data_IF_691587818718
#
_entry.id   IF_691587818718
#
_cell.length_a   1.000
_cell.length_b   1.000
_cell.length_c   1.000
_cell.angle_alpha   90.00
_cell.angle_beta   90.00
_cell.angle_gamma   90.00
#
_symmetry.space_group_name_H-M   'P 1'
#
loop_
_entity.id
_entity.type
_entity.pdbx_description
1 polymer ?
#
# COMPACT_ATOMS: atom_id res chain seq x y z
N UNK A 1 30.63 -2.07 2.00
CA UNK A 1 29.48 -1.64 1.55
C UNK A 1 29.13 -0.26 1.96
N UNK A 2 28.93 0.90 1.46
CA UNK A 2 28.86 2.43 2.14
C UNK A 2 27.02 2.42 2.77
N UNK A 3 26.81 2.38 3.59
CA UNK A 3 25.65 1.97 4.54
C UNK A 3 25.04 3.59 4.92
N UNK A 4 25.51 4.53 4.81
CA UNK A 4 25.60 6.09 5.09
C UNK A 4 24.80 6.89 3.41
N UNK A 5 24.96 6.35 2.50
CA UNK A 5 25.08 6.57 0.89
C UNK A 5 23.36 6.84 0.93
N UNK A 6 23.08 8.21 0.90
CA UNK A 6 21.93 9.02 0.73
C UNK A 6 21.71 9.36 -0.69
N UNK A 7 20.13 9.41 -1.43
CA UNK A 7 19.90 10.18 -2.16
C UNK A 7 19.05 11.64 -1.96
N UNK A 8 19.34 13.01 -2.18
CA UNK A 8 18.73 14.16 -1.54
C UNK A 8 17.25 13.83 -2.83
N UNK A 9 16.35 14.34 -2.15
CA UNK A 9 15.02 14.92 -2.68
C UNK A 9 14.72 16.01 -2.97
N UNK A 10 14.19 16.48 -4.05
CA UNK A 10 13.47 18.18 -4.50
C UNK A 10 13.36 19.14 -3.34
N UNK A 11 12.81 18.16 -2.52
CA UNK A 11 12.13 19.00 -1.26
C UNK A 11 13.88 18.96 0.05
N UNK A 12 14.87 18.79 -0.09
CA UNK A 12 16.31 18.36 0.36
C UNK A 12 16.00 17.58 1.60
N UNK A 13 15.18 16.24 1.27
CA UNK A 13 15.16 15.49 2.59
C UNK A 13 16.00 13.82 2.08
N UNK A 14 17.02 13.53 2.66
CA UNK A 14 17.73 12.58 2.35
C UNK A 14 17.15 10.71 2.00
N UNK A 15 17.25 10.51 1.25
CA UNK A 15 16.78 8.50 1.17
C UNK A 15 17.89 8.20 0.85
N UNK A 16 18.01 6.87 2.44
CA UNK A 16 19.56 6.22 2.28
C UNK A 16 19.06 5.03 1.39
N UNK A 17 20.42 4.39 0.10
CA UNK A 17 20.16 4.09 -1.17
C UNK A 17 20.02 2.72 -1.36
N UNK A 18 19.99 2.07 0.25
CA UNK A 18 19.65 0.97 0.61
C UNK A 18 18.56 0.05 0.86
N UNK A 19 18.31 -1.13 0.34
CA UNK A 19 17.11 -1.89 0.24
C UNK A 19 17.67 -3.13 1.15
N UNK A 20 16.99 -3.27 2.89
CA UNK A 20 17.35 -4.69 3.03
C UNK A 20 16.08 -5.13 2.79
N UNK A 21 15.99 -6.70 2.46
CA UNK A 21 15.17 -8.00 2.75
C UNK A 21 15.00 -8.29 4.10
N UNK A 22 13.79 -8.88 4.43
CA UNK A 22 13.58 -9.43 5.60
C UNK A 22 13.62 -10.84 5.71
N UNK A 23 14.65 -11.67 5.04
CA UNK A 23 15.06 -12.88 5.13
C UNK A 23 15.79 -13.23 6.33
N UNK A 24 14.91 -14.19 7.03
CA UNK A 24 15.79 -14.48 8.41
C UNK A 24 16.48 -16.17 8.01
N UNK A 25 16.30 -16.74 7.58
CA UNK A 25 16.38 -18.20 7.23
C UNK A 25 15.06 -18.91 7.29
N UNK A 26 14.83 -19.91 7.34
CA UNK A 26 13.90 -21.58 7.62
C UNK A 26 13.73 -21.63 9.02
N UNK A 27 15.33 -21.19 9.81
CA UNK A 27 15.14 -21.64 11.13
C UNK A 27 14.40 -21.40 12.20
N UNK A 28 13.25 -21.24 12.98
CA UNK A 28 12.13 -20.97 13.52
C UNK A 28 13.03 -20.06 15.22
N UNK A 29 13.83 -20.35 15.69
CA UNK A 29 14.89 -19.60 16.70
C UNK A 29 15.46 -18.35 15.72
N UNK A 30 15.82 -18.44 14.85
CA UNK A 30 16.58 -17.25 14.11
C UNK A 30 15.13 -16.45 13.55
N UNK A 31 14.26 -16.67 13.00
CA UNK A 31 13.18 -16.16 12.74
C UNK A 31 12.41 -15.28 13.84
N UNK A 32 12.37 -15.85 15.00
CA UNK A 32 12.24 -14.71 16.43
C UNK A 32 12.74 -14.02 16.83
N UNK A 33 14.42 -14.35 16.16
CA UNK A 33 15.15 -13.18 16.75
C UNK A 33 15.50 -12.16 15.46
N UNK A 34 14.33 -11.92 14.00
CA UNK A 34 13.85 -11.02 13.44
C UNK A 34 13.47 -10.23 13.65
N UNK A 35 12.26 -10.10 14.77
CA UNK A 35 11.28 -9.24 15.44
C UNK A 35 12.24 -7.82 15.85
N UNK A 36 12.70 -7.98 16.48
CA UNK A 36 13.68 -6.89 17.24
C UNK A 36 14.44 -5.99 15.41
N UNK A 37 14.73 -6.53 14.81
CA UNK A 37 15.21 -6.05 13.44
C UNK A 37 14.11 -5.07 12.69
N UNK A 38 12.94 -5.93 12.43
CA UNK A 38 11.62 -5.73 11.93
C UNK A 38 11.19 -3.85 12.88
N UNK A 39 11.29 -4.26 13.96
CA UNK A 39 10.30 -3.48 15.18
C UNK A 39 11.86 -1.66 15.34
N UNK A 40 12.74 -2.07 15.12
CA UNK A 40 13.61 -0.64 14.67
C UNK A 40 13.72 -0.82 12.99
N UNK A 41 13.72 -1.14 12.24
CA UNK A 41 13.25 -0.79 10.93
C UNK A 41 11.80 0.11 10.90
N UNK A 42 10.95 -0.33 11.46
CA UNK A 42 9.59 0.15 11.71
C UNK A 42 9.73 2.02 11.88
N UNK A 43 10.70 1.33 13.31
CA UNK A 43 10.57 2.95 14.53
C UNK A 43 11.57 3.83 13.20
N UNK A 44 12.37 3.56 12.59
CA UNK A 44 13.41 4.01 11.84
C UNK A 44 12.45 4.67 10.54
N UNK A 45 10.88 4.41 10.43
CA UNK A 45 10.28 4.95 9.32
C UNK A 45 10.25 3.96 8.04
N UNK A 46 10.79 2.95 7.89
CA UNK A 46 10.84 1.74 6.87
C UNK A 46 9.08 1.24 7.01
N UNK A 47 8.55 1.09 5.62
CA UNK A 47 6.96 1.34 5.50
C UNK A 47 6.70 0.17 4.18
N UNK A 48 8.24 -0.39 3.40
CA UNK A 48 8.20 -1.46 2.30
C UNK A 48 9.17 -2.58 3.11
N UNK A 49 8.62 -4.10 3.32
CA UNK A 49 9.51 -5.33 3.42
C UNK A 49 9.37 -6.24 2.69
N UNK A 50 10.05 -6.30 1.73
CA UNK A 50 10.34 -7.32 1.07
C UNK A 50 9.67 -8.85 1.45
N UNK A 51 8.42 -8.81 1.42
CA UNK A 51 8.19 -10.77 2.21
C UNK A 51 7.54 -11.52 1.32
N UNK A 52 7.99 -13.02 1.23
CA UNK A 52 7.68 -13.65 -0.16
C UNK A 52 7.01 -14.80 1.02
N UNK A 53 6.36 -15.44 0.65
CA UNK A 53 5.37 -16.54 1.52
C UNK A 53 6.09 -17.72 1.64
N UNK A 54 7.52 -17.88 0.60
CA UNK A 54 8.18 -19.08 1.14
C UNK A 54 9.05 -18.66 2.18
N UNK A 55 9.09 -17.10 2.44
CA UNK A 55 10.50 -16.90 3.46
C UNK A 55 9.84 -17.64 4.94
N UNK A 56 8.36 -17.52 5.22
CA UNK A 56 7.81 -17.78 6.95
C UNK A 56 8.36 -16.87 7.84
N UNK A 57 9.04 -15.51 7.40
CA UNK A 57 9.01 -14.55 8.41
C UNK A 57 8.13 -14.06 9.03
N UNK A 58 6.86 -14.01 7.90
CA UNK A 58 5.66 -13.04 8.14
C UNK A 58 4.83 -13.35 9.37
N UNK A 59 5.00 -15.47 9.46
CA UNK A 59 3.99 -15.70 10.40
C UNK A 59 4.55 -15.87 11.56
N UNK A 60 6.22 -15.79 11.85
CA UNK A 60 6.76 -16.12 12.94
C UNK A 60 7.12 -15.18 13.66
N UNK A 61 7.21 -13.76 13.26
CA UNK A 61 8.09 -12.89 13.68
C UNK A 61 7.30 -11.61 12.92
N UNK A 62 7.18 -11.24 11.69
CA UNK A 62 6.27 -9.88 11.73
C UNK A 62 4.83 -9.41 11.94
N UNK A 63 4.12 -10.55 12.29
CA UNK A 63 2.80 -9.95 12.59
C UNK A 63 2.88 -9.62 14.50
N UNK A 64 4.17 -10.37 14.99
CA UNK A 64 4.41 -10.19 16.35
C UNK A 64 5.51 -8.95 16.26
N UNK A 65 6.20 -7.93 15.35
CA UNK A 65 6.73 -6.83 15.33
C UNK A 65 5.92 -5.95 15.23
N UNK A 66 4.64 -6.18 14.71
CA UNK A 66 3.33 -5.08 14.47
C UNK A 66 2.20 -4.85 15.85
N UNK A 67 2.79 -5.72 17.05
CA UNK A 67 1.93 -6.18 17.72
C UNK A 67 1.23 -6.94 18.07
N UNK A 68 0.74 -7.75 16.88
CA UNK A 68 -0.59 -8.60 16.88
C UNK A 68 0.01 -10.16 17.58
N UNK A 69 -0.84 -10.46 18.24
CA UNK A 69 -0.24 -11.73 18.89
C UNK A 69 -1.04 -13.08 17.92
N UNK A 70 -0.53 -13.31 16.47
CA UNK A 70 -1.25 -14.18 15.69
C UNK A 70 -1.40 -14.99 15.90
N UNK A 71 -1.18 -15.58 17.12
CA UNK A 71 -1.46 -17.58 16.57
C UNK A 71 -2.64 -17.80 16.95
N UNK A 72 -3.78 -17.19 17.10
CA UNK A 72 -4.99 -17.29 16.87
C UNK A 72 -5.70 -16.90 14.97
N UNK A 73 -5.00 -16.31 14.22
CA UNK A 73 -5.28 -15.52 13.28
C UNK A 73 -5.64 -16.62 12.01
N UNK A 74 -4.15 -17.74 12.45
CA UNK A 74 -3.21 -18.59 11.51
C UNK A 74 -4.66 -20.11 11.95
N UNK A 75 -5.33 -20.20 12.49
CA UNK A 75 -6.73 -21.09 12.62
C UNK A 75 -7.78 -20.70 12.25
N UNK A 76 -7.77 -19.65 11.61
CA UNK A 76 -9.27 -18.45 10.64
C UNK A 76 -8.54 -18.23 9.46
N UNK A 77 -6.87 -18.04 9.27
CA UNK A 77 -6.53 -17.90 7.48
C UNK A 77 -7.15 -19.30 6.71
N UNK A 78 -7.74 -20.54 7.31
CA UNK A 78 -7.71 -22.14 6.79
C UNK A 78 -9.13 -21.83 6.33
N UNK A 79 -9.73 -21.22 6.30
CA UNK A 79 -11.14 -21.12 5.97
C UNK A 79 -11.54 -19.91 4.89
N UNK A 80 -10.49 -18.72 4.49
CA UNK A 80 -10.43 -17.65 4.19
C UNK A 80 -10.47 -18.49 2.04
N UNK A 81 -11.58 -18.84 2.11
CA UNK A 81 -11.96 -18.98 0.48
C UNK A 81 -11.99 -17.17 -0.30
N UNK A 82 -10.88 -17.48 -1.23
CA UNK A 82 -10.18 -16.42 -1.99
C UNK A 82 -11.54 -16.28 -3.19
N UNK A 83 -12.11 -15.41 -2.75
CA UNK A 83 -13.00 -15.29 -4.23
C UNK A 83 -12.46 -14.70 -5.67
N UNK A 84 -12.49 -15.05 -6.27
CA UNK A 84 -11.80 -14.95 -7.71
C UNK A 84 -12.86 -14.28 -8.51
N UNK A 85 -12.59 -12.93 -8.94
CA UNK A 85 -12.83 -11.98 -9.56
C UNK A 85 -12.95 -12.03 -10.97
N UNK A 86 -12.94 -12.62 -12.08
CA UNK A 86 -12.78 -12.36 -13.44
C UNK A 86 -12.51 -10.94 -14.11
N UNK A 87 -11.97 -10.26 -14.55
CA UNK A 87 -12.30 -8.78 -15.49
C UNK A 87 -12.50 -9.61 -16.69
N UNK A 88 -13.17 -8.95 -17.70
CA UNK A 88 -13.40 -8.96 -19.11
C UNK A 88 -12.90 -8.13 -19.88
N UNK A 89 -11.26 -7.33 -19.38
CA UNK A 89 -10.25 -7.19 -20.45
C UNK A 89 -9.00 -7.41 -20.34
N UNK A 90 -7.87 -7.56 -21.57
CA UNK A 90 -6.93 -8.05 -21.43
C UNK A 90 -5.75 -7.39 -20.17
N UNK A 91 -5.58 -8.19 -19.33
CA UNK A 91 -3.98 -7.71 -18.47
C UNK A 91 -4.20 -6.80 -17.47
N UNK A 92 -3.81 -6.93 -16.02
CA UNK A 92 -3.67 -5.99 -14.94
C UNK A 92 -2.58 -5.55 -15.11
N UNK A 93 -2.14 -4.65 -14.22
CA UNK A 93 -1.00 -3.96 -14.22
C UNK A 93 -0.48 -3.98 -13.32
N UNK A 94 -1.44 -3.23 -12.27
CA UNK A 94 -1.30 -2.92 -10.96
C UNK A 94 -2.59 -3.43 -10.12
N UNK A 95 -2.73 -3.45 -8.86
CA UNK A 95 -4.10 -3.16 -7.95
C UNK A 95 -3.28 -2.43 -6.43
N UNK A 96 -4.59 -1.83 -6.08
CA UNK A 96 -4.12 -1.06 -5.03
C UNK A 96 -5.86 -0.93 -4.33
N UNK A 97 -5.61 -1.29 -3.04
CA UNK A 97 -6.73 -0.95 -2.39
C UNK A 97 -7.13 0.19 -1.36
N UNK A 98 -8.08 1.38 -1.41
CA UNK A 98 -7.64 2.29 -0.12
C UNK A 98 -7.64 1.80 1.84
N UNK A 99 -7.38 2.75 2.00
CA UNK A 99 -7.12 2.34 3.67
C UNK A 99 -8.41 2.27 3.92
N UNK A 100 -9.44 2.82 3.63
CA UNK A 100 -10.51 2.48 4.47
C UNK A 100 -11.10 1.16 4.13
N UNK A 101 -9.99 0.19 3.35
CA UNK A 101 -11.19 -0.85 2.46
C UNK A 101 -12.16 -1.24 1.86
N UNK A 102 -12.62 0.21 1.19
CA UNK A 102 -13.80 -0.06 0.74
C UNK A 102 -13.85 0.42 -1.06
N UNK A 103 -12.69 0.55 -1.28
CA UNK A 103 -12.81 0.78 -2.76
C UNK A 103 -11.30 0.09 -2.85
N UNK A 104 -11.15 -0.68 -4.10
CA UNK A 104 -10.14 -1.12 -4.89
C UNK A 104 -10.10 -0.62 -6.26
N UNK A 105 -8.71 -0.48 -7.16
CA UNK A 105 -8.47 0.17 -8.06
C UNK A 105 -7.53 -1.08 -8.70
N UNK A 106 -8.23 -1.61 -10.08
CA UNK A 106 -7.55 -2.27 -10.83
C UNK A 106 -6.94 -1.68 -12.48
N UNK A 107 -5.77 -1.33 -12.32
CA UNK A 107 -5.81 -0.94 -13.60
C UNK A 107 -4.67 -1.76 -15.09
N UNK A 108 -5.44 -1.23 -16.07
CA UNK A 108 -5.30 -2.34 -17.20
C UNK A 108 -3.72 -2.22 -18.00
N UNK A 109 -3.99 -3.14 -18.83
CA UNK A 109 -2.91 -2.84 -19.88
C UNK A 109 -3.82 -2.13 -20.92
N UNK A 110 -4.64 -2.04 -21.22
CA UNK A 110 -5.61 -1.08 -22.17
C UNK A 110 -5.78 0.22 -21.57
N UNK A 111 -4.99 0.92 -20.89
CA UNK A 111 -4.90 2.24 -20.15
C UNK A 111 -6.01 2.56 -19.18
N UNK A 112 -6.53 2.09 -18.62
CA UNK A 112 -7.68 2.07 -17.93
C UNK A 112 -7.54 2.15 -16.37
N UNK A 113 -8.02 2.77 -15.50
CA UNK A 113 -8.24 2.76 -14.24
C UNK A 113 -9.29 2.52 -13.79
N UNK A 114 -9.82 1.19 -13.32
CA UNK A 114 -10.75 0.72 -13.05
C UNK A 114 -11.27 0.73 -11.49
N UNK A 115 -11.91 1.27 -11.03
CA UNK A 115 -12.80 1.53 -9.15
C UNK A 115 -13.49 -0.04 -9.21
N UNK A 116 -13.49 -0.27 -8.08
CA UNK A 116 -14.53 -1.74 -7.28
C UNK A 116 -14.91 -1.57 -6.21
N UNK A 117 -16.35 -1.76 -5.95
CA UNK A 117 -16.78 -1.37 -4.63
C UNK A 117 -15.70 -3.03 -3.89
N UNK A 118 -14.85 -3.14 -2.78
CA UNK A 118 -14.51 -4.38 -2.28
C UNK A 118 -15.01 -5.57 -1.47
N UNK A 119 -16.31 -5.05 -1.15
CA UNK A 119 -17.65 -5.38 -0.83
C UNK A 119 -18.43 -6.40 -1.69
N UNK A 120 -18.59 -6.03 -2.93
CA UNK A 120 -19.70 -6.76 -3.97
C UNK A 120 -18.55 -6.86 -5.04
N UNK A 121 -17.47 -6.26 -5.26
CA UNK A 121 -16.65 -6.35 -6.61
C UNK A 121 -17.59 -5.73 -7.63
N UNK A 122 -18.76 -5.08 -7.32
CA UNK A 122 -19.32 -3.98 -8.32
C UNK A 122 -18.58 -2.94 -8.89
N UNK A 123 -18.68 -2.99 -10.10
CA UNK A 123 -18.08 -1.28 -10.80
C UNK A 123 -18.54 -0.03 -10.08
N UNK A 124 -17.62 0.81 -9.76
CA UNK A 124 -17.75 2.26 -9.69
C UNK A 124 -17.35 2.80 -10.56
N UNK A 125 -16.82 2.98 -11.20
CA UNK A 125 -16.89 3.66 -12.33
C UNK A 125 -14.84 3.31 -12.99
N UNK A 126 -14.83 3.91 -14.25
CA UNK A 126 -13.74 3.80 -14.73
C UNK A 126 -12.83 5.49 -15.39
N UNK A 127 -11.62 5.33 -14.84
CA UNK A 127 -10.78 6.36 -14.84
C UNK A 127 -10.33 6.20 -16.24
N UNK A 128 -10.69 7.14 -17.25
CA UNK A 128 -9.80 7.55 -18.88
C UNK A 128 -9.20 8.46 -19.05
N UNK A 129 -7.47 8.02 -19.10
CA UNK A 129 -7.19 9.29 -19.80
C UNK A 129 -5.80 8.58 -20.66
N UNK A 130 -5.19 7.98 -20.03
CA UNK A 130 -4.09 7.27 -20.45
C UNK A 130 -4.89 6.15 -21.31
N UNK A 131 -3.36 6.06 -22.74
CA UNK A 131 -3.79 5.62 -23.80
C UNK A 131 -2.70 3.70 -24.32
N UNK A 132 -2.27 3.96 -23.52
CA UNK A 132 -1.15 2.86 -23.29
C UNK A 132 -1.48 2.04 -21.50
N UNK A 133 -0.86 1.38 -21.75
CA UNK A 133 -0.54 0.09 -20.19
C UNK A 133 -0.63 0.99 -18.96
N UNK A 134 -1.44 1.04 -17.99
CA UNK A 134 -1.01 0.98 -16.63
C UNK A 134 -0.05 0.37 -15.60
N UNK A 135 0.70 0.77 -14.84
CA UNK A 135 1.89 0.07 -14.73
C UNK A 135 1.87 0.47 -12.63
N UNK A 136 1.56 1.09 -12.39
CA UNK A 136 1.47 1.86 -10.68
C UNK A 136 -0.11 2.86 -10.72
N UNK A 137 -0.42 2.80 -9.32
CA UNK A 137 -1.60 2.98 -8.91
C UNK A 137 -1.45 3.15 -7.58
N UNK A 138 -1.76 4.27 -6.84
CA UNK A 138 -1.81 4.36 -5.46
C UNK A 138 -2.91 5.01 -4.90
N UNK A 139 -3.56 5.10 -3.90
CA UNK A 139 -4.66 5.80 -2.98
C UNK A 139 -3.78 7.07 -2.58
N UNK A 140 -4.53 8.24 -1.82
CA UNK A 140 -4.36 9.15 -0.73
C UNK A 140 -5.06 8.43 -0.20
N UNK A 141 -3.73 9.11 1.26
CA UNK A 141 -4.81 8.61 2.81
C UNK A 141 -5.94 9.38 2.86
N UNK A 142 -6.80 8.13 3.30
CA UNK A 142 -7.87 9.14 4.44
C UNK A 142 -7.82 10.14 5.66
N UNK A 143 -8.63 11.02 6.05
CA UNK A 143 -8.78 11.86 7.32
C UNK A 143 -8.47 10.76 8.30
N UNK A 144 -9.18 9.59 8.15
CA UNK A 144 -9.37 8.76 9.70
C UNK A 144 -8.01 8.09 9.87
N UNK A 145 -6.74 7.83 8.43
CA UNK A 145 -5.84 7.80 9.00
C UNK A 145 -4.69 9.08 9.50
N UNK A 146 -4.60 10.34 9.28
CA UNK A 146 -3.90 11.09 9.92
C UNK A 146 -4.51 11.69 11.58
N UNK A 147 -6.01 11.08 11.61
CA UNK A 147 -6.17 11.55 13.19
C UNK A 147 -5.80 10.62 14.74
N UNK A 148 -4.73 9.77 13.94
CA UNK A 148 -3.93 8.88 14.66
C UNK A 148 -2.73 9.35 14.59
N UNK A 149 -2.29 10.25 13.90
CA UNK A 149 -0.92 10.76 14.20
C UNK A 149 -1.32 12.29 14.54
N UNK A 150 -1.36 12.36 16.01
CA UNK A 150 -1.43 13.92 16.70
C UNK A 150 -0.22 14.50 16.84
N UNK A 151 0.71 14.58 16.36
CA UNK A 151 1.55 15.54 16.04
C UNK A 151 1.13 17.14 15.63
N UNK A 152 1.14 18.14 16.33
CA UNK A 152 0.99 18.91 15.84
C UNK A 152 2.05 19.89 14.95
N UNK A 153 1.70 19.46 13.88
CA UNK A 153 2.27 20.54 12.69
C UNK A 153 1.80 21.06 11.98
N UNK A 154 2.26 22.21 11.78
CA UNK A 154 1.65 23.43 11.25
C UNK A 154 2.18 23.26 9.57
N UNK A 155 1.52 22.32 8.97
CA UNK A 155 1.80 22.51 7.69
C UNK A 155 1.09 22.68 6.57
N UNK A 156 0.35 24.67 7.08
CA UNK A 156 -0.33 24.80 6.32
C UNK A 156 -1.36 25.02 5.20
N UNK A 157 -1.72 23.84 5.29
CA UNK A 157 -3.08 23.22 4.61
C UNK A 157 -4.19 22.90 5.40
N UNK A 158 -5.21 23.68 5.05
CA UNK A 158 -6.50 23.67 5.33
C UNK A 158 -7.03 22.66 5.76
N UNK A 159 -8.36 22.44 6.41
CA UNK A 159 -8.91 20.77 6.66
C UNK A 159 -9.68 20.76 5.60
N UNK A 160 -10.02 21.59 5.03
CA UNK A 160 -10.91 21.89 3.50
C UNK A 160 -9.39 20.84 2.46
N UNK A 161 -8.86 21.29 2.41
CA UNK A 161 -7.62 20.76 1.56
C UNK A 161 -6.63 19.85 1.66
N UNK A 162 -7.02 19.49 2.99
CA UNK A 162 -6.79 17.81 3.38
C UNK A 162 -7.60 17.18 2.97
N UNK A 163 -8.90 17.34 3.51
CA UNK A 163 -10.07 16.40 2.88
C UNK A 163 -10.38 15.81 1.44
N UNK A 164 -10.03 17.15 0.72
CA UNK A 164 -9.66 16.96 -0.82
C UNK A 164 -8.83 16.34 -1.28
N UNK A 165 -7.67 16.48 -0.54
CA UNK A 165 -6.30 15.53 -1.09
C UNK A 165 -6.98 13.87 -0.55
N UNK A 166 -7.17 13.68 0.51
CA UNK A 166 -7.76 12.44 0.94
C UNK A 166 -8.18 11.50 0.14
N UNK A 167 -9.17 12.06 -0.68
CA UNK A 167 -9.56 11.51 -1.87
C UNK A 167 -8.68 11.20 -2.98
N UNK A 168 -7.42 11.41 -3.23
CA UNK A 168 -6.75 11.74 -4.49
C UNK A 168 -6.29 10.23 -5.07
N UNK A 169 -6.20 9.35 -6.01
CA UNK A 169 -5.92 8.37 -6.83
C UNK A 169 -5.18 8.90 -7.80
N UNK A 170 -3.72 8.30 -8.03
CA UNK A 170 -2.37 8.52 -8.78
C UNK A 170 -2.22 6.87 -9.70
N UNK A 171 -2.33 7.49 -10.81
CA UNK A 171 -2.15 6.17 -11.50
C UNK A 171 -1.02 6.80 -12.86
N UNK A 172 0.07 5.82 -13.05
CA UNK A 172 1.69 5.40 -13.85
C UNK A 172 1.06 4.97 -14.76
N UNK A 173 1.36 5.53 -16.23
CA UNK A 173 1.12 4.46 -17.30
C UNK A 173 2.79 4.80 -18.02
N UNK A 174 2.81 3.88 -19.26
CA UNK A 174 3.92 3.64 -20.06
C UNK A 174 4.38 4.81 -21.29
N UNK A 175 3.12 5.61 -21.16
CA UNK A 175 3.00 7.00 -21.86
C UNK A 175 4.04 8.48 -21.28
N UNK A 176 4.68 7.86 -20.15
CA UNK A 176 5.43 9.15 -19.22
C UNK A 176 4.55 10.16 -18.94
N UNK A 177 3.47 9.62 -18.41
CA UNK A 177 2.36 10.13 -17.82
C UNK A 177 2.14 10.07 -16.18
N UNK A 178 1.56 10.75 -15.69
CA UNK A 178 0.93 10.35 -14.48
C UNK A 178 -0.53 11.10 -14.21
N UNK A 179 -1.35 10.42 -14.11
CA UNK A 179 -2.52 11.44 -13.62
C UNK A 179 -3.14 10.98 -11.83
N UNK A 180 -3.59 12.27 -11.79
CA UNK A 180 -3.68 12.79 -10.30
C UNK A 180 -5.43 12.89 -10.49
N UNK A 181 -6.69 12.28 -9.94
CA UNK A 181 -7.50 12.33 -9.45
C UNK A 181 -8.60 12.25 -8.46
N UNK A 182 -8.59 13.23 -8.56
CA UNK A 182 -9.98 14.09 -7.45
C UNK A 182 -11.48 12.93 -7.43
N UNK A 183 -11.31 11.93 -6.59
CA UNK A 183 -12.55 10.79 -6.39
C UNK A 183 -13.83 11.53 -5.37
N UNK A 184 -14.66 11.44 -5.95
CA UNK A 184 -16.17 11.48 -4.40
C UNK A 184 -16.02 10.65 -3.70
N UNK A 185 -16.70 11.64 -2.47
CA UNK A 185 -17.07 10.91 -1.51
C UNK A 185 -17.62 9.51 -1.63
N UNK A 186 -17.82 8.44 -1.05
CA UNK A 186 -18.18 7.29 -1.32
C UNK A 186 -18.87 7.31 -0.30
N UNK A 187 -19.84 7.75 0.29
CA UNK A 187 -20.76 7.98 1.21
C UNK A 187 -22.31 7.15 0.94
N UNK A 188 -22.68 6.31 2.00
CA UNK A 188 -24.06 5.46 1.77
C UNK A 188 -25.05 7.01 2.10
N UNK A 189 -25.48 7.24 0.82
CA UNK A 189 -27.09 7.45 0.75
C UNK A 189 -27.79 6.40 1.55
#
# INVERSE_FOLDING_TARGET
MDVSRTVSFNNGDPIPVLGFGVWAGMDPEVQRRSVEWLQTAIKAGYRHFDTALIYGVWANSYGKALGRDDTQVWRSVSTFVAGTHRTSHPGNGAVAIRDDGRVCAVVGWDGRIRLYSTKSFKSLGILKYHKTGCHAVAFARTLSAYRADEDEDDDGMSKQEMEERSRWLIGGAKDKLITIWSLMAFNRT
#
